data_IF_905873771242
#
_entry.id   IF_905873771242
#
_cell.length_a   1.000
_cell.length_b   1.000
_cell.length_c   1.000
_cell.angle_alpha   90.00
_cell.angle_beta   90.00
_cell.angle_gamma   90.00
#
_symmetry.space_group_name_H-M   'P 1'
#
loop_
_entity.id
_entity.type
_entity.pdbx_description
1 polymer ?
#
# COMPACT_ATOMS: atom_id res chain seq x y z
N UNK A 1 55.42 10.99 17.27
CA UNK A 1 54.53 10.33 15.82
C UNK A 1 53.15 10.59 15.12
N UNK A 2 53.51 10.99 13.97
CA UNK A 2 52.52 11.48 13.03
C UNK A 2 51.54 10.31 12.44
N UNK A 3 50.26 10.85 12.74
CA UNK A 3 48.95 10.47 11.75
C UNK A 3 49.00 10.09 10.26
N UNK A 4 49.30 9.59 9.50
CA UNK A 4 49.02 8.96 8.35
C UNK A 4 47.75 9.15 7.56
N UNK A 5 47.09 9.84 6.77
CA UNK A 5 45.69 9.63 6.19
C UNK A 5 46.05 8.72 5.24
N UNK A 6 45.02 7.32 5.94
CA UNK A 6 45.39 5.98 4.18
C UNK A 6 44.23 6.22 4.03
N UNK A 7 43.91 5.47 2.52
CA UNK A 7 43.04 5.08 2.14
C UNK A 7 42.27 3.86 2.22
N UNK A 8 40.97 4.21 3.24
CA UNK A 8 40.40 2.48 3.21
C UNK A 8 38.85 2.75 3.25
N UNK A 9 38.01 3.72 2.40
CA UNK A 9 36.60 3.49 2.59
C UNK A 9 36.21 2.54 1.56
N UNK A 10 36.62 3.12 0.32
CA UNK A 10 36.12 2.25 -0.48
C UNK A 10 35.97 0.63 -0.09
N UNK A 11 37.21 -0.24 -0.26
CA UNK A 11 37.27 -1.31 0.36
C UNK A 11 36.36 -1.85 1.51
N UNK A 12 36.30 -0.96 2.63
CA UNK A 12 35.10 -1.15 3.52
C UNK A 12 33.97 -1.05 3.13
N UNK A 13 33.32 -0.20 2.30
CA UNK A 13 32.08 -0.20 1.36
C UNK A 13 31.76 -1.34 1.08
N UNK A 14 33.04 -1.91 0.04
CA UNK A 14 32.62 -3.34 -0.68
C UNK A 14 32.02 -4.20 -0.28
N UNK A 15 33.16 -4.79 1.58
CA UNK A 15 33.22 -5.49 2.23
C UNK A 15 31.83 -5.62 3.01
N UNK A 16 31.44 -4.47 3.29
CA UNK A 16 30.02 -4.11 3.92
C UNK A 16 29.13 -4.97 2.76
N UNK A 17 29.09 -4.58 2.01
CA UNK A 17 27.95 -5.03 0.85
C UNK A 17 27.96 -6.43 0.77
N UNK A 18 29.07 -6.82 0.66
CA UNK A 18 29.53 -8.38 0.39
C UNK A 18 28.98 -8.88 1.70
N UNK A 19 29.17 -8.51 2.75
CA UNK A 19 28.71 -8.94 4.11
C UNK A 19 27.34 -8.62 4.14
N UNK A 20 26.81 -8.21 3.94
CA UNK A 20 24.96 -7.85 3.94
C UNK A 20 24.42 -8.65 2.92
N UNK A 21 24.78 -9.07 1.49
CA UNK A 21 24.80 -10.01 0.91
C UNK A 21 24.91 -11.47 1.85
N UNK A 22 25.80 -11.65 2.10
CA UNK A 22 26.36 -13.08 2.91
C UNK A 22 25.36 -13.13 4.21
N UNK A 23 25.05 -12.48 4.91
CA UNK A 23 24.23 -12.22 5.59
C UNK A 23 22.42 -12.99 5.64
N UNK A 24 21.77 -11.92 3.94
CA UNK A 24 21.07 -12.75 3.50
C UNK A 24 20.86 -14.10 2.49
N UNK A 25 22.12 -14.68 2.67
CA UNK A 25 22.07 -15.92 1.99
C UNK A 25 23.01 -17.11 2.89
N UNK A 26 23.75 -17.12 4.37
CA UNK A 26 24.25 -17.66 4.92
C UNK A 26 23.35 -18.96 5.73
N UNK A 27 21.88 -18.82 5.73
CA UNK A 27 20.86 -19.61 6.25
C UNK A 27 20.87 -20.86 5.25
N UNK A 28 20.60 -22.07 5.69
CA UNK A 28 20.54 -23.42 5.21
C UNK A 28 19.24 -23.51 4.48
N UNK A 29 18.51 -22.62 4.37
CA UNK A 29 16.77 -22.59 3.76
C UNK A 29 17.12 -22.59 2.36
N UNK A 30 16.10 -23.01 1.46
CA UNK A 30 15.81 -23.07 0.59
C UNK A 30 16.25 -20.96 0.18
N UNK A 31 16.50 -20.15 -1.31
CA UNK A 31 16.55 -19.19 -1.82
C UNK A 31 14.87 -19.00 -1.93
N UNK A 32 14.65 -17.44 -1.02
CA UNK A 32 13.19 -17.29 -0.94
C UNK A 32 12.87 -16.39 -2.63
N UNK A 33 12.08 -16.90 -3.21
CA UNK A 33 10.82 -16.45 -4.46
C UNK A 33 10.93 -15.84 -4.29
N UNK A 34 11.07 -14.50 -5.62
CA UNK A 34 10.27 -13.25 -5.36
C UNK A 34 8.67 -13.68 -5.84
N UNK A 35 8.32 -14.74 -6.48
CA UNK A 35 6.72 -14.46 -6.85
C UNK A 35 6.31 -15.75 -5.32
N UNK A 36 6.90 -15.90 -4.42
CA UNK A 36 6.48 -16.26 -2.53
C UNK A 36 6.35 -14.75 -2.41
N UNK A 37 7.28 -14.18 -2.16
CA UNK A 37 6.91 -12.91 -1.23
C UNK A 37 6.04 -12.14 -2.00
N UNK A 38 5.63 -11.71 -3.32
CA UNK A 38 4.41 -11.49 -4.20
C UNK A 38 3.44 -12.07 -3.50
N UNK A 39 2.74 -13.57 -4.02
CA UNK A 39 2.00 -13.97 -3.49
C UNK A 39 1.91 -13.90 -2.13
N UNK A 40 2.52 -14.23 -0.47
CA UNK A 40 2.52 -14.59 0.25
C UNK A 40 2.10 -13.41 1.60
N UNK A 41 3.16 -12.29 0.45
CA UNK A 41 3.94 -10.86 1.38
C UNK A 41 2.83 -9.83 0.96
N UNK A 42 1.86 -10.07 0.49
CA UNK A 42 1.26 -9.14 -0.46
C UNK A 42 1.05 -8.07 0.22
N UNK A 43 0.72 -7.64 1.44
CA UNK A 43 0.51 -6.57 2.07
C UNK A 43 2.01 -5.46 2.55
N UNK A 44 3.00 -6.71 2.15
CA UNK A 44 4.32 -5.93 2.36
C UNK A 44 4.50 -5.04 1.12
N UNK A 45 4.32 -6.01 -0.24
CA UNK A 45 4.26 -5.77 -1.50
C UNK A 45 3.59 -4.11 -2.12
N UNK A 46 2.32 -4.30 -1.30
CA UNK A 46 1.26 -3.20 -1.34
C UNK A 46 1.62 -1.80 -0.72
N UNK A 47 2.12 -1.98 0.36
CA UNK A 47 2.76 -0.92 0.95
C UNK A 47 4.16 -0.60 0.37
N UNK A 48 5.01 -1.61 0.49
CA UNK A 48 6.26 -0.68 -0.89
C UNK A 48 6.08 0.14 -1.88
N UNK A 49 5.16 -1.07 -3.13
CA UNK A 49 4.45 0.03 -3.76
C UNK A 49 3.58 1.38 -3.76
N UNK A 50 3.09 1.72 -2.79
CA UNK A 50 2.64 2.76 -1.86
C UNK A 50 3.36 4.10 -1.81
N UNK A 51 4.51 3.35 -1.08
CA UNK A 51 5.05 4.44 -0.42
C UNK A 51 6.61 5.09 -1.72
N UNK A 52 6.53 3.91 -2.25
CA UNK A 52 7.80 3.86 -3.30
C UNK A 52 7.39 4.42 -4.22
N UNK A 53 5.96 4.68 -4.25
CA UNK A 53 5.20 5.14 -5.50
C UNK A 53 5.09 4.62 -6.75
N UNK A 54 5.40 3.43 -7.00
CA UNK A 54 5.36 2.57 -8.62
C UNK A 54 4.69 1.25 -8.17
N UNK A 55 3.60 1.19 -8.50
CA UNK A 55 2.29 0.08 -9.12
C UNK A 55 3.47 -0.84 -9.58
N UNK A 56 4.27 -1.68 -9.04
CA UNK A 56 5.09 -2.71 -10.17
C UNK A 56 5.20 -4.44 -8.48
N UNK A 57 4.31 -4.92 -9.00
CA UNK A 57 4.39 -5.81 -7.77
C UNK A 57 5.55 -6.80 -7.80
N UNK A 58 5.67 -7.48 -9.00
CA UNK A 58 7.56 -8.27 -8.59
C UNK A 58 8.39 -7.29 -8.64
N UNK A 59 8.59 -5.67 -8.75
CA UNK A 59 9.80 -5.03 -8.46
C UNK A 59 9.72 -5.04 -6.62
N UNK A 60 8.81 -4.51 -6.19
CA UNK A 60 8.16 -4.37 -4.90
C UNK A 60 9.24 -5.98 -4.48
N UNK A 61 8.54 -7.06 -4.83
CA UNK A 61 8.69 -8.25 -3.91
C UNK A 61 10.40 -7.90 -4.40
N UNK A 62 10.79 -7.59 -5.31
CA UNK A 62 12.25 -8.02 -5.31
C UNK A 62 13.12 -6.87 -4.30
N UNK A 63 12.39 -6.08 -4.48
CA UNK A 63 12.97 -4.87 -3.65
C UNK A 63 13.26 -5.46 -2.08
N UNK A 64 11.93 -5.65 -1.98
CA UNK A 64 11.54 -6.56 -0.17
C UNK A 64 12.70 -7.32 -0.57
N UNK A 65 13.08 -8.52 -1.16
CA UNK A 65 13.81 -9.25 -1.24
C UNK A 65 15.45 -9.29 -1.07
N UNK A 66 15.57 -7.48 -1.37
CA UNK A 66 16.96 -7.59 -1.73
C UNK A 66 17.12 -6.76 -0.38
N UNK A 67 16.15 -6.06 0.35
CA UNK A 67 16.79 -5.33 1.82
C UNK A 67 16.37 -6.20 2.45
N UNK A 68 16.47 -7.77 2.62
CA UNK A 68 16.26 -8.57 3.74
C UNK A 68 14.63 -8.27 4.46
N UNK A 69 14.07 -7.40 3.97
CA UNK A 69 12.37 -7.66 4.59
C UNK A 69 12.70 -6.44 4.70
N UNK A 70 13.50 -5.77 4.82
CA UNK A 70 13.38 -3.92 5.62
C UNK A 70 12.34 -3.28 4.48
N UNK A 71 10.93 -2.49 4.42
CA UNK A 71 10.25 -2.17 3.79
C UNK A 71 10.78 -0.97 3.60
N UNK A 72 11.40 0.00 4.92
CA UNK A 72 11.96 1.51 4.35
C UNK A 72 12.87 1.67 3.21
N UNK A 73 13.53 0.19 2.73
CA UNK A 73 14.49 0.39 2.17
C UNK A 73 13.75 -0.15 0.81
N UNK A 74 13.33 -1.20 0.56
CA UNK A 74 12.39 -1.39 0.04
C UNK A 74 11.26 -0.27 -1.34
N UNK A 75 11.31 0.45 -0.36
CA UNK A 75 10.12 1.17 -0.62
C UNK A 75 11.46 2.98 -1.24
N UNK A 76 12.72 2.96 -0.85
CA UNK A 76 13.38 3.62 -1.22
C UNK A 76 14.06 3.50 -2.87
N UNK A 77 14.27 1.94 -2.66
CA UNK A 77 15.03 1.27 -3.80
C UNK A 77 14.01 1.29 -4.95
N UNK A 78 12.72 1.07 -4.85
CA UNK A 78 11.59 1.19 -5.75
C UNK A 78 11.18 2.35 -6.37
N UNK A 79 11.27 3.58 -5.66
CA UNK A 79 11.12 5.03 -5.71
C UNK A 79 12.37 5.16 -6.48
N UNK A 80 13.94 4.75 -6.16
CA UNK A 80 15.13 5.00 -7.13
C UNK A 80 14.85 4.48 -8.13
N UNK A 81 14.58 2.98 -8.94
CA UNK A 81 14.14 2.78 -9.80
C UNK A 81 13.34 3.68 -10.58
N UNK A 82 12.47 3.57 -10.30
CA UNK A 82 11.10 4.45 -10.35
C UNK A 82 11.91 5.91 -11.20
N UNK A 83 13.01 6.60 -10.75
CA UNK A 83 13.74 7.84 -11.34
C UNK A 83 14.60 7.72 -12.49
N UNK A 84 14.80 5.94 -12.78
CA UNK A 84 15.02 5.67 -14.10
C UNK A 84 14.36 5.65 -15.13
N UNK A 85 13.31 5.31 -15.21
CA UNK A 85 12.10 4.86 -15.83
C UNK A 85 11.92 6.69 -16.57
N UNK A 86 11.31 6.53 -17.98
CA UNK A 86 10.90 7.65 -18.90
C UNK A 86 9.45 7.50 -18.84
N UNK A 87 8.96 8.50 -18.49
CA UNK A 87 7.29 8.80 -18.57
C UNK A 87 6.76 8.75 -20.23
N UNK A 88 6.17 7.71 -20.11
CA UNK A 88 5.49 7.32 -21.59
C UNK A 88 4.42 8.62 -21.54
N UNK A 89 3.36 8.86 -20.51
CA UNK A 89 2.23 9.35 -20.12
C UNK A 89 1.47 9.45 -19.18
N UNK A 90 0.13 10.24 -19.20
CA UNK A 90 -0.44 10.12 -18.32
C UNK A 90 -2.06 9.47 -18.69
N UNK A 91 -2.38 8.58 -17.43
CA UNK A 91 -3.91 7.66 -17.30
C UNK A 91 -4.90 9.03 -17.38
N UNK A 92 -6.01 8.21 -17.69
CA UNK A 92 -7.17 9.20 -17.32
C UNK A 92 -7.62 9.25 -16.26
N UNK A 93 -8.21 10.07 -15.14
CA UNK A 93 -8.50 9.93 -13.54
C UNK A 93 -9.63 9.04 -13.63
N UNK A 94 -9.19 8.26 -12.52
CA UNK A 94 -9.91 6.97 -12.10
C UNK A 94 -11.39 6.95 -11.82
N UNK A 95 -12.37 6.67 -12.63
CA UNK A 95 -13.68 6.41 -12.23
C UNK A 95 -13.87 5.26 -10.89
N UNK A 96 -13.72 5.53 -9.80
CA UNK A 96 -14.14 4.37 -8.69
C UNK A 96 -15.63 4.10 -8.79
N UNK A 97 -16.37 4.71 -9.49
CA UNK A 97 -17.66 3.89 -9.22
C UNK A 97 -17.84 2.96 -9.60
N UNK A 98 -17.31 2.58 -10.63
CA UNK A 98 -17.57 0.96 -11.53
C UNK A 98 -16.46 0.43 -11.02
N UNK A 99 -15.99 0.09 -10.14
CA UNK A 99 -14.63 -0.59 -9.25
C UNK A 99 -15.27 -1.78 -8.96
N UNK A 100 -14.49 -2.86 -9.30
CA UNK A 100 -14.81 -4.37 -8.89
C UNK A 100 -14.72 -4.26 -7.48
N UNK A 101 -16.14 -4.39 -6.62
CA UNK A 101 -15.16 -4.48 -5.18
C UNK A 101 -15.37 -5.83 -4.90
N UNK A 102 -13.66 -5.75 -4.09
CA UNK A 102 -13.28 -6.99 -3.23
C UNK A 102 -13.76 -6.81 -1.54
N UNK A 103 -13.58 -5.29 -0.98
CA UNK A 103 -14.27 -5.02 -0.23
C UNK A 103 -14.55 -3.39 -0.14
N UNK A 104 -16.25 -3.52 0.63
CA UNK A 104 -16.81 -2.06 1.15
C UNK A 104 -17.27 -2.47 2.55
N UNK A 105 -16.79 -1.61 3.03
CA UNK A 105 -17.14 -0.76 4.50
C UNK A 105 -17.60 0.74 4.41
N UNK A 106 -18.81 1.11 5.03
CA UNK A 106 -19.32 1.88 6.35
C UNK A 106 -19.48 2.28 7.23
N UNK A 107 -19.08 2.97 8.25
CA UNK A 107 -19.43 3.08 9.58
C UNK A 107 -20.72 4.04 9.76
N UNK A 108 -20.48 4.89 8.72
CA UNK A 108 -21.70 5.96 9.21
C UNK A 108 -23.34 5.69 9.23
N UNK A 109 -23.35 4.13 8.80
CA UNK A 109 -24.80 3.88 8.56
C UNK A 109 -24.81 2.17 9.00
N UNK A 110 -25.54 1.57 9.41
CA UNK A 110 -26.15 -0.04 9.47
C UNK A 110 -25.30 -0.39 8.37
N UNK A 111 -26.70 -0.29 7.53
CA UNK A 111 -26.41 -0.93 5.84
C UNK A 111 -26.96 0.22 4.86
N UNK A 112 -26.04 -0.02 3.82
CA UNK A 112 -26.04 1.23 3.18
C UNK A 112 -26.20 0.35 1.40
N UNK A 113 -26.73 0.72 0.51
CA UNK A 113 -27.26 0.31 -0.61
C UNK A 113 -25.77 -0.59 -1.18
N UNK A 114 -26.30 -2.04 -1.62
CA UNK A 114 -25.71 -2.65 -2.29
C UNK A 114 -24.07 -3.23 -1.21
N UNK A 115 -25.13 -3.80 0.59
CA UNK A 115 -24.53 -3.69 1.34
C UNK A 115 -23.52 -3.80 2.21
N UNK A 116 -22.99 -4.14 3.47
CA UNK A 116 -21.90 -4.16 3.92
C UNK A 116 -20.49 -5.42 2.74
N UNK A 117 -19.76 -5.51 2.46
CA UNK A 117 -18.67 -6.44 2.10
C UNK A 117 -17.34 -6.64 2.53
N UNK A 118 -17.44 -7.11 3.80
CA UNK A 118 -15.87 -7.14 4.82
C UNK A 118 -14.94 -7.93 3.53
N UNK A 119 -15.12 -8.51 2.19
CA UNK A 119 -13.88 -8.97 2.03
C UNK A 119 -12.87 -9.88 3.01
N UNK A 120 -11.79 -10.07 2.31
CA UNK A 120 -10.17 -10.60 2.75
C UNK A 120 -9.72 -9.53 3.60
N UNK A 121 -10.40 -10.08 5.16
CA UNK A 121 -9.78 -8.99 5.96
C UNK A 121 -9.38 -10.07 7.55
N UNK A 122 -8.33 -9.09 8.42
CA UNK A 122 -7.86 -9.51 9.74
C UNK A 122 -8.37 -8.73 10.84
N UNK A 123 -9.62 -7.60 10.93
CA UNK A 123 -10.28 -7.02 11.67
C UNK A 123 -10.76 -7.82 13.02
N UNK A 124 -11.24 -9.07 12.98
CA UNK A 124 -12.16 -10.03 13.59
C UNK A 124 -11.37 -10.82 13.69
N UNK A 125 -9.94 -11.03 13.36
CA UNK A 125 -9.76 -12.11 13.88
C UNK A 125 -8.85 -12.39 15.50
N UNK A 126 -8.69 -13.06 16.08
CA UNK A 126 -7.95 -13.28 17.13
C UNK A 126 -6.13 -13.23 17.00
N UNK A 127 -5.68 -12.18 17.71
CA UNK A 127 -4.36 -12.06 17.39
C UNK A 127 -3.37 -12.73 18.13
N UNK A 128 -3.42 -14.08 17.79
CA UNK A 128 -2.82 -15.59 18.94
C UNK A 128 -2.09 -16.21 17.43
N UNK A 129 -0.43 -16.60 17.61
CA UNK A 129 0.02 -16.96 16.71
C UNK A 129 -0.59 -18.14 16.60
N UNK A 130 -0.49 -18.21 15.08
CA UNK A 130 -1.08 -19.71 14.37
C UNK A 130 -0.18 -20.86 14.19
N UNK A 131 0.29 -21.86 15.09
CA UNK A 131 1.14 -22.93 14.80
C UNK A 131 1.13 -23.68 13.69
N UNK A 132 0.02 -23.48 12.72
CA UNK A 132 -0.33 -24.74 11.64
C UNK A 132 0.40 -24.07 10.61
N UNK A 133 0.67 -22.89 10.46
CA UNK A 133 1.47 -22.11 9.61
C UNK A 133 3.20 -22.94 9.82
N UNK A 134 3.68 -23.54 11.07
CA UNK A 134 5.03 -23.91 10.61
C UNK A 134 5.07 -25.66 9.48
N UNK A 135 3.84 -25.65 9.29
CA UNK A 135 3.64 -27.07 8.84
C UNK A 135 2.99 -26.94 7.41
N UNK A 136 3.14 -25.60 6.99
CA UNK A 136 2.42 -25.00 5.82
C UNK A 136 2.71 -25.38 4.20
N UNK A 137 2.00 -26.66 3.62
CA UNK A 137 2.29 -27.66 2.95
C UNK A 137 1.42 -27.47 1.43
N UNK A 138 1.95 -27.79 0.72
CA UNK A 138 0.85 -27.68 -1.05
C UNK A 138 -0.03 -28.02 -0.56
N UNK A 139 -0.28 -29.05 0.18
CA UNK A 139 -1.61 -30.16 0.48
C UNK A 139 -2.32 -29.57 1.08
N UNK A 140 -2.21 -28.83 2.28
CA UNK A 140 -2.79 -28.14 2.98
C UNK A 140 -3.62 -26.81 2.39
N UNK A 141 -2.58 -26.47 1.78
CA UNK A 141 -3.04 -24.46 0.79
C UNK A 141 -4.27 -25.76 -0.30
N UNK A 142 -4.11 -26.61 -0.99
CA UNK A 142 -5.04 -27.48 -2.17
C UNK A 142 -6.70 -27.96 -1.23
N UNK A 143 -6.14 -28.12 0.17
CA UNK A 143 -7.63 -28.83 0.65
C UNK A 143 -8.35 -27.20 1.28
N UNK A 144 -7.72 -26.35 2.00
CA UNK A 144 -8.67 -25.28 2.44
C UNK A 144 -9.01 -24.76 0.88
N UNK A 145 -8.37 -24.59 -0.23
CA UNK A 145 -9.04 -24.16 -1.21
C UNK A 145 -10.32 -24.69 -1.84
N UNK A 146 -10.12 -26.02 -2.04
CA UNK A 146 -10.95 -26.81 -2.36
C UNK A 146 -12.38 -26.98 -1.19
N UNK A 147 -11.95 -26.48 0.35
CA UNK A 147 -13.46 -26.24 1.03
C UNK A 147 -13.80 -25.31 0.94
N UNK A 148 -12.81 -24.08 0.56
CA UNK A 148 -13.40 -22.75 0.52
C UNK A 148 -14.34 -22.64 -0.52
N UNK A 149 -14.02 -23.45 -2.39
CA UNK A 149 -14.85 -23.36 -2.79
C UNK A 149 -16.08 -24.15 -3.02
N UNK A 150 -15.91 -25.45 -2.53
CA UNK A 150 -16.76 -26.26 -2.55
C UNK A 150 -18.33 -26.04 -2.36
N UNK A 151 -18.60 -24.72 -1.35
CA UNK A 151 -20.22 -24.86 -0.91
C UNK A 151 -20.15 -23.48 -1.90
N UNK A 152 -19.90 -22.58 -2.62
CA UNK A 152 -20.20 -21.60 -3.19
C UNK A 152 -21.36 -21.71 -3.90
N UNK A 153 -22.34 -20.56 -4.12
CA UNK A 153 -23.24 -20.52 -4.91
C UNK A 153 -22.71 -19.68 -6.53
N UNK A 154 -23.24 -21.25 -7.36
CA UNK A 154 -22.82 -20.45 -8.97
C UNK A 154 -23.26 -19.26 -9.32
N UNK A 155 -24.32 -18.29 -8.89
CA UNK A 155 -24.56 -17.52 -9.12
C UNK A 155 -25.25 -16.35 -8.20
N UNK A 156 -24.54 -16.13 -7.34
CA UNK A 156 -24.54 -14.94 -6.44
C UNK A 156 -24.82 -13.82 -7.16
N UNK A 157 -25.93 -13.00 -7.58
CA UNK A 157 -26.31 -12.26 -7.74
C UNK A 157 -25.44 -10.47 -6.87
N UNK A 158 -23.95 -10.03 -7.73
CA UNK A 158 -23.71 -9.08 -6.96
C UNK A 158 -24.38 -7.96 -7.75
N UNK A 159 -24.74 -7.00 -6.93
CA UNK A 159 -24.93 -5.52 -7.56
C UNK A 159 -23.52 -5.22 -8.94
N UNK A 160 -24.09 -4.66 -9.75
CA UNK A 160 -23.31 -4.27 -11.13
C UNK A 160 -22.45 -2.98 -10.44
N UNK A 161 -23.30 -2.13 -9.49
CA UNK A 161 -23.02 -1.21 -9.24
C UNK A 161 -23.01 -0.65 -7.66
N UNK A 162 -21.81 -0.16 -6.90
CA UNK A 162 -22.04 0.16 -5.40
C UNK A 162 -22.34 1.53 -5.64
N UNK A 163 -22.97 2.56 -5.08
CA UNK A 163 -23.18 3.88 -5.21
C UNK A 163 -22.32 4.50 -3.26
N UNK A 164 -21.46 5.27 -3.70
CA UNK A 164 -20.89 5.93 -2.89
C UNK A 164 -22.12 6.41 -1.62
N UNK A 165 -21.30 6.41 -0.55
CA UNK A 165 -22.20 6.99 0.94
C UNK A 165 -22.21 8.09 0.82
N UNK A 166 -20.87 8.89 0.34
CA UNK A 166 -21.52 10.26 0.24
C UNK A 166 -21.99 10.71 -0.66
N UNK A 167 -22.35 10.05 -2.20
CA UNK A 167 -23.38 10.76 -2.90
C UNK A 167 -24.90 10.58 -2.16
N UNK A 168 -24.80 9.84 -1.38
CA UNK A 168 -26.28 9.53 -0.64
C UNK A 168 -26.69 11.17 -0.13
N UNK A 169 -25.40 10.99 0.95
CA UNK A 169 -25.19 12.32 1.51
C UNK A 169 -25.50 13.85 1.22
N UNK A 170 -25.08 14.04 0.13
CA UNK A 170 -25.29 15.17 -0.79
C UNK A 170 -26.67 15.36 -1.36
N UNK A 171 -26.97 13.96 -1.99
CA UNK A 171 -28.41 14.40 -2.14
C UNK A 171 -29.68 14.48 -1.30
N UNK A 172 -29.27 14.52 0.23
CA UNK A 172 -30.13 15.11 1.44
C UNK A 172 -29.94 16.10 1.66
N UNK A 173 -28.93 16.73 1.00
CA UNK A 173 -28.48 18.19 1.40
C UNK A 173 -27.51 18.25 3.01
N UNK A 174 -27.12 17.32 3.15
CA UNK A 174 -26.06 16.74 4.56
C UNK A 174 -24.54 17.33 4.31
N UNK A 175 -23.85 17.48 2.82
CA UNK A 175 -22.91 17.71 2.70
C UNK A 175 -22.96 18.15 1.27
N UNK A 176 -21.51 19.27 1.52
CA UNK A 176 -21.56 20.25 0.10
C UNK A 176 -21.58 19.37 -1.18
N UNK A 177 -22.45 20.09 -2.26
CA UNK A 177 -21.94 19.20 -3.56
C UNK A 177 -20.33 19.07 -3.82
N UNK A 178 -20.06 18.21 -4.36
CA UNK A 178 -18.33 18.18 -5.65
C UNK A 178 -18.50 18.93 -6.17
N UNK A 179 -17.53 20.18 -6.15
CA UNK A 179 -16.73 21.01 -7.20
C UNK A 179 -16.90 20.36 -8.78
N UNK A 180 -17.75 21.19 -9.50
CA UNK A 180 -17.92 21.07 -10.82
C UNK A 180 -16.59 20.58 -11.04
N UNK A 181 -17.09 20.04 -12.78
CA UNK A 181 -15.87 20.08 -13.74
C UNK A 181 -15.28 21.54 -14.00
N UNK A 182 -15.64 22.64 -14.08
CA UNK A 182 -15.45 23.91 -14.20
C UNK A 182 -14.68 24.75 -13.16
N UNK A 183 -14.86 24.27 -11.83
CA UNK A 183 -13.94 24.62 -10.33
C UNK A 183 -13.04 23.68 -9.85
N UNK A 184 -12.34 22.57 -10.82
CA UNK A 184 -11.20 21.77 -10.22
C UNK A 184 -10.54 22.48 -11.03
N UNK A 185 -9.46 22.73 -10.16
CA UNK A 185 -7.68 22.99 -10.37
C UNK A 185 -7.37 22.75 -12.03
N UNK A 186 -7.42 23.81 -12.70
CA UNK A 186 -6.97 23.76 -14.43
C UNK A 186 -5.46 22.82 -14.56
N UNK A 187 -4.81 22.73 -13.36
CA UNK A 187 -3.59 21.38 -13.56
C UNK A 187 -3.23 21.07 -11.98
N UNK A 188 -3.23 19.78 -12.34
CA UNK A 188 -2.73 19.19 -10.77
C UNK A 188 -1.60 19.38 -11.00
N UNK A 189 -0.91 19.58 -9.50
CA UNK A 189 0.42 19.97 -9.14
C UNK A 189 1.06 18.42 -9.16
N UNK A 190 2.33 18.07 -9.30
CA UNK A 190 3.18 16.80 -9.65
C UNK A 190 4.65 17.31 -8.80
N UNK A 191 4.75 16.96 -7.28
CA UNK A 191 5.55 17.14 -6.55
C UNK A 191 6.79 16.58 -7.04
N UNK A 192 6.64 15.64 -8.40
CA UNK A 192 7.98 14.62 -8.77
C UNK A 192 8.72 15.38 -9.60
N UNK A 193 8.03 16.82 -9.91
CA UNK A 193 8.46 17.32 -11.62
C UNK A 193 9.06 19.14 -11.05
N UNK A 194 7.75 19.35 -9.93
CA UNK A 194 7.66 20.77 -9.27
C UNK A 194 8.61 20.86 -7.61
N UNK A 195 9.44 21.41 -7.27
CA UNK A 195 10.10 21.44 -5.75
C UNK A 195 8.67 22.14 -5.03
N UNK A 196 7.99 21.29 -3.68
CA UNK A 196 7.15 21.67 -2.84
C UNK A 196 7.42 23.11 -2.22
N UNK A 197 6.24 24.19 -2.60
CA UNK A 197 5.96 25.32 -1.96
C UNK A 197 5.02 25.42 -1.31
N UNK A 198 5.13 26.06 -0.20
CA UNK A 198 3.79 26.38 0.88
C UNK A 198 3.23 27.65 0.63
N UNK A 199 1.81 28.02 0.93
CA UNK A 199 1.16 26.78 1.08
C UNK A 199 0.82 26.13 -0.35
N UNK A 200 1.10 24.49 -0.14
CA UNK A 200 0.42 23.20 -1.37
C UNK A 200 -1.19 23.44 -1.57
N UNK A 201 -1.11 23.33 -2.68
CA UNK A 201 -2.43 22.85 -3.69
C UNK A 201 -2.74 21.82 -2.97
N UNK A 202 -4.00 21.50 -2.93
CA UNK A 202 -4.35 20.00 -2.68
C UNK A 202 -3.93 18.84 -3.29
N UNK A 203 -4.03 19.26 -4.27
CA UNK A 203 -2.83 17.94 -5.35
C UNK A 203 -2.20 17.35 -5.22
N UNK A 204 -1.13 18.58 -4.52
CA UNK A 204 0.74 18.34 -4.18
C UNK A 204 0.54 17.66 -2.40
N UNK A 205 -0.71 18.71 -1.82
CA UNK A 205 -0.85 17.19 -0.49
C UNK A 205 -1.23 15.71 -0.88
N UNK A 206 -2.57 15.47 -1.33
CA UNK A 206 -2.55 14.28 -1.63
C UNK A 206 -1.71 13.25 -2.21
N UNK A 207 -0.85 13.81 -2.93
CA UNK A 207 0.48 13.50 -3.67
C UNK A 207 1.55 12.86 -2.91
N UNK A 208 1.34 13.84 -1.72
CA UNK A 208 2.46 13.67 -0.53
C UNK A 208 2.09 12.73 0.46
N UNK A 209 0.77 12.63 0.67
CA UNK A 209 0.18 11.66 1.54
C UNK A 209 0.02 10.55 1.05
N UNK A 210 0.03 10.40 -0.09
CA UNK A 210 -0.29 8.99 -0.68
C UNK A 210 1.25 8.54 -0.97
N UNK A 211 2.37 9.14 -0.54
CA UNK A 211 3.60 8.36 -1.09
C UNK A 211 4.21 8.82 0.43
N UNK A 212 3.86 8.97 1.81
CA UNK A 212 4.02 9.36 3.18
C UNK A 212 4.54 7.68 3.61
N UNK A 213 5.43 7.81 4.56
CA UNK A 213 5.81 6.66 5.22
C UNK A 213 4.61 6.53 6.34
N UNK A 214 3.85 4.85 6.04
CA UNK A 214 2.45 4.46 6.80
C UNK A 214 3.02 4.33 8.25
N UNK A 215 3.71 4.25 8.97
CA UNK A 215 3.84 4.42 11.20
C UNK A 215 3.57 5.73 10.79
N UNK A 216 4.88 7.03 10.14
CA UNK A 216 4.94 8.34 10.32
C UNK A 216 3.24 9.26 9.86
N UNK A 217 2.28 8.50 8.94
CA UNK A 217 1.07 8.81 8.77
C UNK A 217 0.04 8.84 9.76
N UNK A 218 -0.34 7.08 9.82
CA UNK A 218 -0.70 7.08 11.12
C UNK A 218 -0.33 7.64 12.51
N UNK A 219 0.89 8.07 12.83
CA UNK A 219 0.89 8.69 14.10
C UNK A 219 0.36 10.07 14.34
N UNK A 220 0.38 10.74 12.51
CA UNK A 220 0.09 12.21 12.53
C UNK A 220 -1.79 12.30 12.22
N UNK A 221 -2.64 11.01 12.07
CA UNK A 221 -3.56 11.01 12.25
C UNK A 221 -4.05 10.32 13.38
N UNK A 222 -3.77 9.31 13.89
CA UNK A 222 -4.02 9.30 15.69
C UNK A 222 -3.47 10.36 15.91
N UNK A 223 -2.57 11.54 16.24
CA UNK A 223 -2.78 12.38 17.19
C UNK A 223 -3.98 13.69 16.72
N UNK A 224 -4.44 13.81 15.75
CA UNK A 224 -5.38 14.55 15.26
C UNK A 224 -6.68 13.81 15.96
N UNK A 225 -7.27 12.77 15.75
CA UNK A 225 -7.60 11.80 16.80
C UNK A 225 -8.01 12.20 18.56
N UNK A 226 -7.07 12.42 18.83
CA UNK A 226 -6.71 12.50 20.51
C UNK A 226 -7.05 13.69 20.50
N UNK A 227 -7.13 14.88 20.29
CA UNK A 227 -7.57 16.67 19.73
C UNK A 227 -6.32 17.17 19.56
N UNK A 228 -5.76 16.56 18.88
CA UNK A 228 -4.66 17.68 18.40
C UNK A 228 -5.21 18.18 16.73
N UNK A 229 -5.94 18.46 16.67
CA UNK A 229 -6.75 18.98 15.38
C UNK A 229 -8.46 19.20 15.73
N UNK A 230 -8.88 19.92 14.88
CA UNK A 230 -10.57 19.94 15.26
C UNK A 230 -11.45 19.34 13.91
N UNK A 231 -11.34 18.49 13.84
CA UNK A 231 -11.79 17.23 12.94
C UNK A 231 -12.29 15.86 13.88
N UNK A 232 -14.04 15.47 13.67
CA UNK A 232 -14.47 13.92 14.16
C UNK A 232 -14.65 13.33 12.76
N UNK A 233 -13.91 12.26 12.49
CA UNK A 233 -13.70 11.41 11.59
C UNK A 233 -14.74 10.16 11.63
N UNK A 234 -15.25 10.12 10.76
CA UNK A 234 -16.09 8.70 10.39
C UNK A 234 -15.54 8.18 8.99
N UNK A 235 -15.53 6.65 9.31
CA UNK A 235 -15.13 5.95 7.79
C UNK A 235 -16.53 5.79 6.90
#
# INVERSE_FOLDING_TARGET
MGYVAVKGGNEAIEKACQLFAYDRMKGSSPPLGVDQIKEQLYLAVDRVMGEGGLYAPDLAALAIKQSAGDTFEAAFMLRAFRATQQRLGYSLPIDTEKMRIVRRISSVFKDVPGGQILGATSDYTLRLLDFDLLEDDESRRRAFRERLFSDLPADAEIPATFPKVISILRREGLLAEALTAGQQEASVFDITRQPLTFPAARSATLQALARGETGGMLALAYSSMRGYGNIHPTL
#
